data_IF_539517385789
#
_entry.id   IF_539517385789
#
_cell.length_a   1.000
_cell.length_b   1.000
_cell.length_c   1.000
_cell.angle_alpha   90.00
_cell.angle_beta   90.00
_cell.angle_gamma   90.00
#
_symmetry.space_group_name_H-M   'P 1'
#
loop_
_entity.id
_entity.type
_entity.pdbx_description
1 polymer ?
#
# COMPACT_ATOMS: atom_id res chain seq x y z
N UNK A 1 9.72 -1.37 23.19
CA UNK A 1 10.79 -2.26 23.25
C UNK A 1 10.97 -3.00 21.95
N UNK A 2 11.43 -2.41 20.82
CA UNK A 2 12.04 -2.81 19.94
C UNK A 2 13.21 -2.40 18.92
N UNK A 3 14.17 -2.01 19.47
CA UNK A 3 15.48 -1.84 18.87
C UNK A 3 16.10 -2.27 17.91
N UNK A 4 15.51 -2.89 17.18
CA UNK A 4 16.25 -3.28 16.16
C UNK A 4 15.78 -3.04 14.83
N UNK A 5 16.86 -3.10 13.95
CA UNK A 5 16.50 -2.62 12.33
C UNK A 5 15.09 -3.70 11.74
N UNK A 6 14.46 -4.62 12.16
CA UNK A 6 13.49 -5.01 11.63
C UNK A 6 11.92 -4.68 12.32
N UNK A 7 12.36 -3.58 13.08
CA UNK A 7 11.18 -2.94 13.60
C UNK A 7 10.03 -2.52 12.94
N UNK A 8 10.84 -1.88 12.22
CA UNK A 8 9.63 -0.90 10.74
C UNK A 8 9.06 -1.58 10.16
N UNK A 9 9.70 -2.72 9.42
CA UNK A 9 9.68 -3.96 8.69
C UNK A 9 8.33 -4.67 9.13
N UNK A 10 8.73 -5.05 10.50
CA UNK A 10 7.40 -6.08 10.91
C UNK A 10 6.27 -5.25 11.59
N UNK A 11 6.36 -3.93 11.91
CA UNK A 11 5.36 -2.89 11.89
C UNK A 11 4.29 -2.85 10.74
N UNK A 12 5.14 -2.67 9.84
CA UNK A 12 4.52 -2.22 8.76
C UNK A 12 3.85 -3.71 8.19
N UNK A 13 4.34 -4.65 8.18
CA UNK A 13 3.80 -5.78 7.85
C UNK A 13 2.46 -6.41 8.38
N UNK A 14 3.14 -6.22 9.92
CA UNK A 14 2.11 -6.71 10.49
C UNK A 14 0.39 -6.46 10.48
N UNK A 15 0.25 -4.95 10.66
CA UNK A 15 -0.75 -4.23 10.26
C UNK A 15 -1.27 -4.31 9.55
N UNK A 16 -0.46 -3.89 8.31
CA UNK A 16 -1.06 -3.66 6.80
C UNK A 16 -1.60 -5.34 6.11
N UNK A 17 -1.20 -6.40 6.50
CA UNK A 17 -1.60 -7.49 5.77
C UNK A 17 -2.88 -8.15 6.02
N UNK A 18 -3.02 -8.00 7.85
CA UNK A 18 -4.43 -8.36 8.04
C UNK A 18 -5.72 -7.15 7.28
N UNK A 19 -4.90 -6.16 7.17
CA UNK A 19 -5.96 -5.04 6.29
C UNK A 19 -6.43 -5.82 4.91
N UNK A 20 -5.99 -6.14 4.47
CA UNK A 20 -5.39 -6.14 2.89
C UNK A 20 -6.22 -7.70 2.53
N UNK A 21 -5.59 -8.17 3.75
CA UNK A 21 -6.53 -9.85 3.84
C UNK A 21 -7.78 -9.44 3.92
N UNK A 22 -8.20 -9.19 4.73
CA UNK A 22 -10.02 -8.09 5.37
C UNK A 22 -10.58 -7.51 3.86
N UNK A 23 -9.63 -6.88 3.48
CA UNK A 23 -10.19 -5.91 2.17
C UNK A 23 -10.46 -7.07 1.04
N UNK A 24 -9.47 -7.78 0.75
CA UNK A 24 -9.30 -8.31 -0.56
C UNK A 24 -10.60 -9.48 -0.45
N UNK A 25 -11.17 -10.64 1.19
CA UNK A 25 -12.11 -11.21 1.50
C UNK A 25 -13.15 -10.38 1.18
N UNK A 26 -13.56 -9.32 1.76
CA UNK A 26 -14.99 -8.20 1.15
C UNK A 26 -14.95 -8.11 -0.35
N UNK A 27 -13.88 -7.86 -1.09
CA UNK A 27 -13.69 -7.92 -2.24
C UNK A 27 -14.16 -8.90 -3.25
N UNK A 28 -13.59 -10.06 -2.67
CA UNK A 28 -13.90 -11.54 -3.18
C UNK A 28 -15.39 -11.83 -3.08
N UNK A 29 -16.11 -11.61 -2.04
CA UNK A 29 -16.91 -11.78 -1.14
C UNK A 29 -18.60 -11.37 -2.14
N UNK A 30 -18.07 -10.05 -2.47
CA UNK A 30 -19.02 -9.18 -2.91
C UNK A 30 -18.84 -9.18 -4.56
N UNK A 31 -18.19 -9.24 -5.30
CA UNK A 31 -17.86 -9.29 -6.80
C UNK A 31 -17.69 -10.60 -6.83
N UNK A 32 -17.37 -11.67 -6.60
CA UNK A 32 -17.75 -13.16 -6.83
C UNK A 32 -16.70 -13.04 -8.10
N UNK A 33 -17.27 -13.92 -9.15
CA UNK A 33 -16.63 -13.86 -10.48
C UNK A 33 -16.01 -12.84 -11.01
N UNK A 34 -16.26 -11.84 -10.75
CA UNK A 34 -15.61 -10.19 -11.44
C UNK A 34 -14.47 -9.45 -10.15
N UNK A 35 -14.37 -10.53 -9.43
CA UNK A 35 -13.16 -9.96 -8.19
C UNK A 35 -11.76 -9.68 -9.38
N UNK A 36 -11.92 -10.82 -10.24
CA UNK A 36 -10.53 -10.96 -10.96
C UNK A 36 -10.27 -9.06 -11.64
N UNK A 37 -11.73 -9.08 -12.14
CA UNK A 37 -11.32 -7.66 -12.86
C UNK A 37 -11.35 -6.56 -12.42
N UNK A 38 -12.11 -6.56 -10.93
CA UNK A 38 -11.69 -5.52 -10.41
C UNK A 38 -10.37 -4.98 -9.79
N UNK A 39 -9.74 -6.55 -9.49
CA UNK A 39 -8.08 -6.37 -9.04
C UNK A 39 -7.48 -5.90 -10.19
N UNK A 40 -7.74 -6.39 -11.22
CA UNK A 40 -6.88 -5.66 -12.36
C UNK A 40 -7.10 -4.55 -12.95
N UNK A 41 -8.20 -3.94 -12.56
CA UNK A 41 -8.61 -2.09 -12.41
C UNK A 41 -7.68 -1.40 -11.34
N UNK A 42 -7.72 -2.13 -10.47
CA UNK A 42 -7.05 -1.40 -9.11
C UNK A 42 -6.06 -1.73 -8.66
N UNK A 43 -5.39 -2.51 -8.87
CA UNK A 43 -3.66 -3.15 -8.68
C UNK A 43 -2.69 -1.86 -9.72
N UNK A 44 -2.53 -1.85 -11.32
CA UNK A 44 -1.84 -1.10 -11.61
C UNK A 44 -1.91 0.38 -11.52
N UNK A 45 -2.98 1.18 -11.44
CA UNK A 45 -2.45 2.36 -10.71
C UNK A 45 -2.38 2.53 -9.05
N UNK A 46 -2.19 1.52 -8.33
CA UNK A 46 -1.78 1.19 -7.39
C UNK A 46 -0.45 1.14 -7.39
N UNK A 47 -0.07 0.00 -7.95
CA UNK A 47 1.70 0.06 -8.38
C UNK A 47 1.94 1.06 -9.00
N UNK A 48 1.58 1.80 -10.16
CA UNK A 48 2.02 3.22 -10.56
C UNK A 48 2.76 3.99 -9.48
N UNK A 49 1.35 4.37 -8.76
CA UNK A 49 1.22 5.31 -7.81
C UNK A 49 2.65 5.04 -7.09
N UNK A 50 2.94 3.99 -6.26
CA UNK A 50 3.58 3.49 -5.84
C UNK A 50 5.28 3.73 -5.73
N UNK A 51 5.33 3.15 -7.12
CA UNK A 51 6.66 3.26 -7.64
C UNK A 51 7.13 4.87 -8.29
N UNK A 52 6.29 5.31 -8.22
CA UNK A 52 6.18 6.90 -8.74
C UNK A 52 6.97 7.80 -7.52
N UNK A 53 5.88 7.18 -6.15
CA UNK A 53 6.08 8.02 -4.76
C UNK A 53 7.76 7.47 -4.64
N UNK A 54 7.89 6.05 -4.43
CA UNK A 54 9.93 5.40 -4.36
C UNK A 54 10.62 6.67 -5.09
N UNK A 55 10.22 6.74 -6.52
CA UNK A 55 11.36 7.53 -7.56
C UNK A 55 10.93 9.14 -6.94
N UNK A 56 10.06 9.33 -6.30
CA UNK A 56 10.17 11.06 -5.86
C UNK A 56 10.67 11.32 -4.65
N UNK A 57 10.97 10.05 -4.02
CA UNK A 57 11.38 9.92 -2.66
C UNK A 57 12.79 9.49 -2.69
N UNK A 58 13.48 8.81 -3.50
CA UNK A 58 14.93 8.70 -4.39
C UNK A 58 15.38 10.28 -4.47
N UNK A 59 14.89 10.75 -5.47
CA UNK A 59 15.30 11.97 -5.69
C UNK A 59 15.37 12.97 -4.53
N UNK A 60 14.35 13.08 -3.71
CA UNK A 60 14.34 13.85 -2.84
C UNK A 60 15.19 13.97 -1.71
N UNK A 61 16.07 12.51 -1.51
CA UNK A 61 17.09 12.22 -0.34
C UNK A 61 18.13 12.75 -1.47
N UNK A 62 18.47 11.90 -2.66
CA UNK A 62 19.07 12.19 -3.47
C UNK A 62 20.13 14.16 -3.34
N UNK A 63 18.85 14.78 -3.64
CA UNK A 63 19.23 16.26 -3.69
C UNK A 63 19.51 16.55 -2.06
N UNK A 64 19.03 16.17 -0.95
CA UNK A 64 19.45 16.80 0.36
C UNK A 64 18.09 17.58 0.77
N UNK A 65 16.72 16.98 0.17
CA UNK A 65 15.95 17.94 0.74
C UNK A 65 15.48 17.70 2.00
N UNK A 66 15.90 16.02 2.32
CA UNK A 66 15.27 14.99 3.51
C UNK A 66 16.90 14.28 3.66
N UNK A 67 16.44 13.09 4.70
CA UNK A 67 17.26 11.94 4.78
C UNK A 67 16.45 11.54 5.88
N UNK A 68 17.49 9.89 5.53
CA UNK A 68 16.86 8.69 7.12
C UNK A 68 17.98 8.41 8.21
N UNK A 69 17.75 8.86 9.15
CA UNK A 69 17.82 8.80 10.36
C UNK A 69 18.80 7.15 10.52
N UNK A 70 20.50 7.57 10.66
CA UNK A 70 21.04 6.43 10.67
C UNK A 70 20.81 4.94 11.95
N UNK A 71 20.54 3.89 11.27
CA UNK A 71 20.62 3.08 12.12
C UNK A 71 19.21 2.08 12.56
N UNK A 72 18.05 2.78 12.14
CA UNK A 72 16.95 1.89 12.23
C UNK A 72 16.07 0.90 10.67
N UNK A 73 17.19 0.83 9.76
CA UNK A 73 16.38 0.18 8.67
C UNK A 73 17.37 -1.33 8.24
N UNK A 74 16.69 -2.51 7.95
CA UNK A 74 17.53 -3.56 7.57
C UNK A 74 18.57 -3.47 6.64
N UNK A 75 18.92 -2.22 6.00
CA UNK A 75 20.11 -1.91 5.11
C UNK A 75 20.09 -2.19 3.71
N UNK A 76 18.68 -2.83 3.52
CA UNK A 76 18.69 -3.28 1.76
C UNK A 76 17.96 -1.57 0.82
N UNK A 77 18.62 -1.34 0.01
CA UNK A 77 18.24 0.19 -0.29
C UNK A 77 18.09 -0.26 -2.25
N UNK A 78 17.09 0.56 -2.47
CA UNK A 78 16.45 0.77 -3.97
C UNK A 78 17.01 2.27 -4.17
N UNK A 79 18.16 2.24 -4.77
CA UNK A 79 19.07 3.78 -5.26
C UNK A 79 19.13 3.95 -3.69
N UNK A 80 18.37 5.47 -3.22
CA UNK A 80 19.05 6.50 -1.96
C UNK A 80 17.68 5.61 -1.19
N UNK A 81 16.67 4.80 -1.19
CA UNK A 81 15.63 4.68 -0.41
C UNK A 81 15.72 3.42 0.56
N UNK A 82 15.42 3.22 1.76
CA UNK A 82 14.81 1.59 2.13
C UNK A 82 14.18 0.89 2.01
N UNK A 83 14.53 -0.18 1.57
CA UNK A 83 13.52 -1.11 1.26
C UNK A 83 12.11 -1.30 1.82
N UNK A 84 12.42 -0.77 3.22
CA UNK A 84 10.87 -0.59 4.13
C UNK A 84 10.13 0.40 3.64
N UNK A 85 10.49 1.45 2.92
CA UNK A 85 10.06 2.85 2.28
C UNK A 85 9.35 2.25 0.54
N UNK A 86 9.78 1.97 -0.16
CA UNK A 86 9.53 0.87 -1.06
C UNK A 86 8.48 0.73 -0.62
N UNK A 87 8.61 -0.46 0.16
CA UNK A 87 7.34 -1.20 0.66
C UNK A 87 6.35 -0.74 1.22
N UNK A 88 6.26 0.34 2.10
CA UNK A 88 5.57 1.11 2.60
C UNK A 88 4.37 2.01 1.32
N UNK A 89 5.31 2.76 0.38
CA UNK A 89 4.77 3.07 -0.69
C UNK A 89 3.43 2.26 -1.65
N UNK A 90 4.23 1.20 -1.92
CA UNK A 90 3.35 -0.11 -2.57
C UNK A 90 2.40 -0.28 -1.51
N UNK A 91 2.33 -0.87 -0.80
CA UNK A 91 1.29 -1.36 0.44
C UNK A 91 -0.03 -0.62 0.65
N UNK A 92 0.69 0.57 1.08
CA UNK A 92 -0.05 1.92 1.37
C UNK A 92 -1.06 2.62 0.12
N UNK A 93 -0.22 2.66 -1.43
CA UNK A 93 -1.03 2.61 -2.20
C UNK A 93 -2.20 1.72 -2.80
N UNK A 94 -1.73 0.37 -2.63
CA UNK A 94 -2.40 -0.86 -2.42
C UNK A 94 -3.81 -0.69 -1.85
N UNK A 95 -3.05 -0.37 -0.29
CA UNK A 95 -4.73 -0.47 0.79
C UNK A 95 -5.57 0.76 0.44
N UNK A 96 -5.22 2.20 -0.20
CA UNK A 96 -5.98 3.24 -0.46
C UNK A 96 -6.60 2.77 -1.97
N UNK A 97 -6.12 1.68 -2.90
CA UNK A 97 -6.61 1.49 -4.40
C UNK A 97 -8.00 0.71 -3.80
N UNK A 98 -7.55 -0.47 -3.23
CA UNK A 98 -8.62 -1.82 -2.55
C UNK A 98 -9.47 -1.03 -1.87
N UNK A 99 -9.83 -0.34 -0.58
CA UNK A 99 -10.12 0.47 -0.02
C UNK A 99 -11.20 1.38 -0.92
N UNK A 100 -10.77 2.34 -1.71
CA UNK A 100 -11.90 2.93 -2.76
C UNK A 100 -12.55 1.73 -3.64
N UNK A 101 -12.09 0.38 -3.71
CA UNK A 101 -12.93 -0.02 -4.88
C UNK A 101 -14.33 -0.80 -4.20
N UNK A 102 -13.57 -0.79 -2.51
CA UNK A 102 -15.27 -1.25 -1.50
C UNK A 102 -15.92 -0.27 -1.26
N UNK A 103 -15.43 1.07 -1.27
CA UNK A 103 -16.19 2.14 -0.80
C UNK A 103 -16.89 2.25 -1.89
N UNK A 104 -16.50 2.28 -3.44
CA UNK A 104 -17.51 2.67 -4.85
C UNK A 104 -18.79 1.51 -4.58
N UNK A 105 -18.27 0.21 -4.10
CA UNK A 105 -19.41 -0.84 -4.08
C UNK A 105 -20.32 -0.74 -3.05
N UNK A 106 -20.05 -0.06 -1.78
CA UNK A 106 -21.00 0.18 -0.92
C UNK A 106 -21.71 1.51 -1.08
N UNK A 107 -21.59 2.48 -1.85
CA UNK A 107 -22.50 3.83 -2.03
C UNK A 107 -23.06 3.10 -3.24
N UNK A 108 -22.95 2.24 -4.29
CA UNK A 108 -23.77 1.61 -5.19
C UNK A 108 -24.58 0.61 -4.74
N UNK A 109 -24.18 0.29 -3.40
CA UNK A 109 -25.83 -0.96 -2.74
C UNK A 109 -26.42 0.01 -2.07
N UNK A 110 -25.79 1.39 -1.41
CA UNK A 110 -26.38 2.36 -0.80
C UNK A 110 -27.56 3.06 -1.74
N UNK A 111 -27.11 3.14 -2.79
CA UNK A 111 -28.19 3.86 -3.57
C UNK A 111 -29.38 2.97 -4.45
N UNK A 112 -29.03 1.64 -4.81
CA UNK A 112 -30.11 0.78 -4.97
C UNK A 112 -31.09 0.33 -4.13
N UNK A 113 -31.05 0.56 -2.75
CA UNK A 113 -31.64 0.44 -1.45
C UNK A 113 -32.52 1.84 -1.30
N UNK A 114 -32.47 3.28 -2.24
CA UNK A 114 -33.47 4.03 -1.83
C UNK A 114 -34.04 4.74 -3.13
N UNK A 115 -34.04 3.62 -4.48
CA UNK A 115 -34.72 3.67 -5.24
C UNK A 115 -35.66 2.71 -5.46
#
# INVERSE_FOLDING_TARGET
MMETRWAYLIHLLAWTLPVIAIQLALLVNHYKSRAGDVLRAVLPPALVVGVYLSIADHLAISTGIWNFGAGRHVGVYVGAVPLEEVLFFLITSVLVSLGLALFTALLRFKEARTS
#
